data_IF_738812767272
#
_entry.id   IF_738812767272
#
_cell.length_a   1.000
_cell.length_b   1.000
_cell.length_c   1.000
_cell.angle_alpha   90.00
_cell.angle_beta   90.00
_cell.angle_gamma   90.00
#
_symmetry.space_group_name_H-M   'P 1'
#
loop_
_entity.id
_entity.type
_entity.pdbx_description
1 polymer ?
#
# COMPACT_ATOMS: atom_id res chain seq x y z
N UNK A 1 -13.48 24.74 -2.32
CA UNK A 1 -12.64 24.12 -1.66
C UNK A 1 -11.88 23.46 -1.82
N UNK A 2 -10.46 23.95 -2.15
CA UNK A 2 -9.44 22.99 -2.67
C UNK A 2 -9.15 22.15 -1.50
N UNK A 3 -9.24 20.55 -1.26
CA UNK A 3 -8.70 20.11 -0.21
C UNK A 3 -7.30 19.71 -0.22
N UNK A 4 -6.31 20.40 -0.96
CA UNK A 4 -4.96 20.46 -0.64
C UNK A 4 -4.74 21.87 0.00
N UNK A 5 -5.71 22.57 0.02
CA UNK A 5 -4.84 23.79 0.53
C UNK A 5 -4.38 24.04 2.33
N UNK A 6 -4.91 23.23 2.92
CA UNK A 6 -4.71 22.31 4.26
C UNK A 6 -3.20 21.32 4.44
N UNK A 7 -2.49 21.41 3.56
CA UNK A 7 -1.57 20.41 3.71
C UNK A 7 -0.24 21.11 4.12
N UNK A 8 -0.02 20.64 5.55
CA UNK A 8 0.96 21.23 6.81
C UNK A 8 1.67 19.68 6.45
N UNK A 9 3.20 20.61 5.86
CA UNK A 9 4.41 19.78 5.48
C UNK A 9 5.50 19.43 6.48
N UNK A 10 4.84 20.08 7.88
CA UNK A 10 5.31 19.42 9.28
C UNK A 10 4.70 18.35 10.10
N UNK A 11 3.47 18.11 9.19
CA UNK A 11 2.79 17.19 9.95
C UNK A 11 3.10 15.91 9.23
N UNK A 12 3.54 16.03 8.09
CA UNK A 12 3.49 14.67 7.24
C UNK A 12 5.44 14.53 7.18
N UNK A 13 6.47 15.49 8.15
CA UNK A 13 7.74 15.21 8.03
C UNK A 13 8.12 13.33 8.91
N UNK A 14 7.50 12.50 8.86
CA UNK A 14 7.40 11.41 9.38
C UNK A 14 7.00 10.54 8.94
N UNK A 15 6.05 11.00 7.89
CA UNK A 15 5.51 10.28 7.13
C UNK A 15 5.92 10.03 5.70
N UNK A 16 7.04 10.93 5.33
CA UNK A 16 7.63 10.80 4.26
C UNK A 16 8.73 10.23 4.23
N UNK A 17 8.66 8.93 2.92
CA UNK A 17 10.07 8.26 2.23
C UNK A 17 10.44 8.33 1.57
N UNK A 18 11.54 8.51 2.00
CA UNK A 18 12.46 8.52 0.25
C UNK A 18 13.06 7.08 0.61
N UNK A 19 12.61 6.22 -0.76
CA UNK A 19 12.60 4.85 -0.46
C UNK A 19 13.20 3.94 -1.67
N UNK A 20 13.73 3.04 -1.92
CA UNK A 20 13.50 2.67 -3.35
C UNK A 20 12.93 1.43 -3.32
N UNK A 21 12.67 1.34 -4.59
CA UNK A 21 11.28 0.40 -5.08
C UNK A 21 11.74 -1.02 -4.89
N UNK A 22 11.14 -1.59 -3.98
CA UNK A 22 11.26 -3.19 -3.66
C UNK A 22 11.51 -3.16 -2.09
N UNK A 23 11.84 -1.73 -1.28
CA UNK A 23 11.77 -1.54 -0.04
C UNK A 23 10.80 -2.19 1.22
N UNK A 24 10.99 -2.60 1.89
CA UNK A 24 9.80 -3.60 2.98
C UNK A 24 9.70 -2.31 3.98
N UNK A 25 8.75 -1.61 4.19
CA UNK A 25 8.32 -0.61 5.42
C UNK A 25 7.55 -1.21 6.44
N UNK A 26 8.00 -1.37 7.57
CA UNK A 26 7.12 -2.23 8.54
C UNK A 26 6.25 -0.83 9.05
N UNK A 27 4.93 -1.33 9.11
CA UNK A 27 3.48 -0.41 9.76
C UNK A 27 2.81 -1.48 10.70
N UNK A 28 2.08 -0.63 11.27
CA UNK A 28 1.03 -1.13 12.49
C UNK A 28 0.32 -0.03 11.93
N UNK A 29 -1.10 -1.34 11.69
CA UNK A 29 -2.23 -0.28 11.42
C UNK A 29 -2.92 -0.54 12.65
N UNK A 30 -3.63 0.36 13.46
CA UNK A 30 -4.42 0.59 14.26
C UNK A 30 -6.01 0.38 13.68
N UNK A 31 -5.88 -0.95 14.27
CA UNK A 31 -7.57 -1.41 13.62
C UNK A 31 -9.12 -0.33 13.67
N UNK A 32 -8.55 0.59 14.23
CA UNK A 32 -9.34 1.99 14.14
C UNK A 32 -9.02 3.54 14.03
N UNK A 33 -7.81 3.59 13.31
CA UNK A 33 -7.12 4.87 12.79
C UNK A 33 -6.76 4.72 11.46
N UNK A 34 -7.20 5.75 11.05
CA UNK A 34 -6.66 6.22 9.55
C UNK A 34 -5.32 6.20 9.56
N UNK A 35 -4.34 5.94 8.85
CA UNK A 35 -2.99 5.87 8.31
C UNK A 35 -2.85 6.83 7.26
N UNK A 36 -2.15 7.74 7.06
CA UNK A 36 -1.71 7.76 6.02
C UNK A 36 0.23 8.20 6.37
N UNK A 37 0.48 7.78 4.54
CA UNK A 37 1.70 7.96 4.08
C UNK A 37 2.10 8.65 3.12
N UNK A 38 3.46 9.36 2.87
CA UNK A 38 3.97 9.73 1.46
C UNK A 38 4.92 9.07 1.18
N UNK A 39 4.93 8.11 0.34
CA UNK A 39 6.39 7.27 -0.30
C UNK A 39 6.86 8.18 -1.81
N UNK A 40 8.08 8.75 -1.58
CA UNK A 40 8.68 9.05 -2.88
C UNK A 40 10.05 7.48 -3.17
N UNK A 41 10.15 7.63 -4.24
CA UNK A 41 11.07 6.67 -4.62
C UNK A 41 11.69 6.43 -6.27
N UNK A 42 12.45 7.12 -6.18
CA UNK A 42 13.18 7.46 -8.06
C UNK A 42 12.88 8.72 -8.91
N UNK A 43 11.92 9.57 -7.52
CA UNK A 43 11.67 10.90 -8.00
C UNK A 43 9.99 10.69 -8.95
N UNK A 44 9.54 9.88 -8.28
CA UNK A 44 7.78 8.96 -8.35
C UNK A 44 6.92 9.10 -6.71
N UNK A 45 5.97 10.01 -6.73
CA UNK A 45 5.51 9.96 -5.27
C UNK A 45 4.10 8.91 -5.53
N UNK A 46 3.87 8.53 -4.17
CA UNK A 46 2.92 7.62 -4.00
C UNK A 46 2.03 8.14 -2.73
N UNK A 47 0.70 8.78 -2.59
CA UNK A 47 0.10 8.33 -1.70
C UNK A 47 -0.74 7.26 -0.94
N UNK A 48 -0.58 6.95 0.15
CA UNK A 48 -1.02 5.16 1.16
C UNK A 48 -2.63 5.89 1.87
N UNK A 49 -3.17 5.58 1.65
CA UNK A 49 -4.19 5.35 3.61
C UNK A 49 -4.52 3.76 3.60
N UNK A 50 -4.39 3.66 4.90
CA UNK A 50 -5.28 2.39 5.50
C UNK A 50 -6.16 3.33 5.84
N UNK A 51 -7.50 2.51 5.93
CA UNK A 51 -9.00 2.59 6.61
C UNK A 51 -9.94 1.35 7.16
N UNK A 52 -10.59 1.00 7.74
CA UNK A 52 -11.63 -0.04 7.78
C UNK A 52 -13.05 0.64 7.99
N UNK A 53 -13.99 -0.57 7.32
CA UNK A 53 -14.77 -0.65 7.50
C UNK A 53 -15.78 -0.53 8.56
N UNK A 54 -17.36 -0.94 8.91
CA UNK A 54 -17.83 -0.81 10.01
C UNK A 54 -18.18 -2.10 10.35
N UNK A 55 -18.20 -2.97 9.16
CA UNK A 55 -18.01 -4.53 9.32
C UNK A 55 -16.55 -4.94 9.99
N UNK A 56 -15.47 -4.30 10.40
CA UNK A 56 -14.64 -4.73 10.78
C UNK A 56 -13.54 -5.25 9.71
N UNK A 57 -13.70 -5.40 8.30
CA UNK A 57 -12.66 -5.55 7.39
C UNK A 57 -12.10 -3.99 7.08
N UNK A 58 -10.72 -4.61 6.72
CA UNK A 58 -9.63 -3.16 6.68
C UNK A 58 -9.42 -3.03 4.77
N UNK A 59 -8.80 -1.79 4.52
CA UNK A 59 -8.59 -1.75 3.10
C UNK A 59 -7.61 -0.47 3.25
N UNK A 60 -6.40 -0.81 2.10
CA UNK A 60 -5.12 0.29 1.61
C UNK A 60 -5.50 0.37 0.64
N UNK A 61 -5.87 1.85 0.26
CA UNK A 61 -5.09 2.12 -1.05
C UNK A 61 -3.89 3.15 -1.04
N UNK A 62 -3.40 3.09 -2.45
CA UNK A 62 -2.23 3.82 -2.85
C UNK A 62 -2.58 4.38 -4.30
N UNK A 63 -2.23 5.80 -4.07
CA UNK A 63 -2.69 6.70 -5.42
C UNK A 63 -1.31 7.17 -5.91
N UNK A 64 -0.85 7.02 -6.82
CA UNK A 64 -0.03 7.53 -7.84
C UNK A 64 -0.35 8.94 -8.18
N UNK A 65 0.86 9.70 -8.03
CA UNK A 65 0.85 11.10 -8.18
C UNK A 65 1.76 11.16 -9.50
N UNK A 66 1.99 10.52 -10.61
CA UNK A 66 3.14 10.59 -11.66
C UNK A 66 1.74 10.47 -13.15
N UNK A 67 2.68 10.20 -14.34
CA UNK A 67 1.71 10.37 -15.05
C UNK A 67 0.92 9.12 -15.58
N UNK A 68 -0.82 9.15 -15.75
CA UNK A 68 -0.92 7.68 -15.47
C UNK A 68 -0.72 6.91 -16.18
N UNK A 69 -0.26 6.94 -17.38
CA UNK A 69 -0.09 5.60 -18.12
C UNK A 69 1.38 5.10 -17.68
N UNK A 70 2.25 5.60 -16.21
CA UNK A 70 3.33 4.50 -15.91
C UNK A 70 2.86 4.07 -14.73
N UNK A 71 1.22 4.47 -14.28
CA UNK A 71 0.85 3.65 -12.87
C UNK A 71 0.67 2.29 -13.37
N UNK A 72 0.76 1.42 -14.15
CA UNK A 72 -0.03 0.14 -14.67
C UNK A 72 1.64 -0.74 -14.40
N UNK A 73 2.96 0.51 -14.22
CA UNK A 73 4.12 -0.09 -13.73
C UNK A 73 4.40 -0.33 -12.37
N UNK A 74 3.59 0.01 -11.49
CA UNK A 74 3.65 -0.17 -10.23
C UNK A 74 2.90 -1.12 -9.43
N UNK A 75 3.33 -1.31 -7.92
CA UNK A 75 2.42 -2.42 -7.31
C UNK A 75 2.33 -2.09 -5.92
N UNK A 76 1.35 -2.18 -5.50
CA UNK A 76 1.18 -2.19 -4.03
C UNK A 76 1.45 -3.06 -3.31
N UNK A 77 2.28 -3.82 -2.66
CA UNK A 77 1.82 -5.18 -1.97
C UNK A 77 2.18 -4.86 -0.43
N UNK A 78 0.86 -5.55 0.24
CA UNK A 78 0.84 -5.73 1.63
C UNK A 78 1.15 -6.96 2.34
N UNK A 79 2.22 -7.49 3.59
CA UNK A 79 2.34 -8.87 3.74
C UNK A 79 1.42 -8.62 5.67
N UNK A 80 1.13 -9.46 5.37
CA UNK A 80 0.12 -9.66 6.63
C UNK A 80 1.72 -11.08 7.84
N UNK A 81 1.75 -10.36 8.97
CA UNK A 81 2.66 -11.67 9.61
C UNK A 81 1.49 -11.89 10.76
N UNK A 82 1.33 -13.29 10.87
CA UNK A 82 0.49 -14.14 12.02
C UNK A 82 1.98 -13.49 13.70
N UNK A 83 0.85 -12.99 14.58
CA UNK A 83 1.44 -12.56 15.81
C UNK A 83 2.02 -13.59 16.35
N UNK A 84 1.80 -14.48 16.56
CA UNK A 84 2.65 -15.43 16.93
C UNK A 84 3.59 -17.04 15.83
N UNK A 85 2.89 -17.00 15.19
CA UNK A 85 3.26 -17.71 14.12
C UNK A 85 3.83 -17.21 13.10
N UNK A 86 5.51 -17.45 12.99
CA UNK A 86 6.15 -16.54 12.00
C UNK A 86 5.92 -17.02 10.88
N UNK A 87 5.97 -18.30 10.20
CA UNK A 87 5.81 -18.85 9.11
C UNK A 87 4.72 -18.75 8.46
N UNK A 88 3.58 -18.32 9.25
CA UNK A 88 2.18 -17.99 8.65
C UNK A 88 2.43 -16.36 7.86
N UNK A 89 2.23 -15.73 6.67
CA UNK A 89 1.86 -14.79 6.52
C UNK A 89 1.10 -15.00 5.21
N UNK A 90 0.25 -13.71 4.65
CA UNK A 90 -0.63 -13.28 3.80
C UNK A 90 -0.09 -12.56 2.75
N UNK A 91 -0.30 -12.48 1.37
CA UNK A 91 0.39 -11.42 0.76
C UNK A 91 -1.04 -11.23 0.08
N UNK A 92 -0.85 -10.18 0.10
CA UNK A 92 -1.94 -9.16 -0.85
C UNK A 92 -0.89 -8.17 -2.11
N UNK A 93 -1.28 -7.85 -3.38
CA UNK A 93 -0.99 -6.80 -4.11
C UNK A 93 -2.25 -6.70 -4.68
N UNK A 94 -1.89 -5.19 -5.39
CA UNK A 94 -2.82 -4.67 -6.31
C UNK A 94 -2.02 -3.22 -7.07
N UNK A 95 -2.17 -3.20 -8.20
CA UNK A 95 -1.60 -1.99 -9.05
C UNK A 95 -2.17 -0.80 -9.04
N UNK A 96 -0.93 0.00 -8.74
CA UNK A 96 -1.44 1.28 -8.49
C UNK A 96 -1.92 2.46 -9.78
N UNK A 97 -2.87 1.35 -10.10
CA UNK A 97 -3.84 2.06 -11.32
C UNK A 97 -5.13 2.41 -10.84
N UNK A 98 -5.58 3.76 -10.80
CA UNK A 98 -6.67 4.58 -10.11
C UNK A 98 -8.04 3.56 -10.64
N UNK A 99 -8.51 3.20 -9.62
CA UNK A 99 -9.85 2.20 -9.47
C UNK A 99 -9.86 0.95 -9.54
N UNK A 100 -8.20 0.40 -9.43
CA UNK A 100 -7.96 -0.96 -9.05
C UNK A 100 -6.76 -0.81 -8.00
N UNK A 101 -6.05 0.52 -7.35
CA UNK A 101 -5.13 0.39 -6.46
C UNK A 101 -5.93 -0.01 -4.90
N UNK A 102 -6.65 -0.73 -4.63
CA UNK A 102 -7.28 -0.66 -3.25
C UNK A 102 -6.75 -1.96 -3.06
N UNK A 103 -6.60 -2.27 -1.90
CA UNK A 103 -6.70 -3.72 -1.44
C UNK A 103 -7.61 -3.93 0.02
N UNK A 104 -8.24 -4.98 -0.02
CA UNK A 104 -9.38 -5.03 1.32
C UNK A 104 -9.20 -6.29 1.47
N UNK A 105 -9.18 -6.02 2.74
CA UNK A 105 -8.61 -7.17 3.61
C UNK A 105 -9.71 -8.04 4.43
N UNK A 106 -10.13 -8.94 4.35
CA UNK A 106 -12.20 -9.40 5.33
C UNK A 106 -11.50 -9.37 6.58
N UNK A 107 -12.76 -9.41 7.36
CA UNK A 107 -12.54 -9.07 8.80
C UNK A 107 -12.30 -10.36 8.95
N UNK A 108 -12.31 -11.42 8.69
CA UNK A 108 -12.03 -13.01 9.13
C UNK A 108 -10.66 -12.89 9.07
N UNK A 109 -9.49 -12.66 8.10
CA UNK A 109 -8.52 -12.31 8.21
C UNK A 109 -7.80 -11.36 8.75
N UNK A 110 -8.58 -10.46 9.40
CA UNK A 110 -7.96 -9.08 10.28
C UNK A 110 -8.18 -9.61 11.88
N UNK A 111 -9.02 -10.30 12.26
CA UNK A 111 -9.23 -11.55 13.67
C UNK A 111 -8.68 -12.12 13.53
N UNK A 112 -8.07 -12.54 12.63
CA UNK A 112 -6.54 -14.12 12.31
C UNK A 112 -5.59 -13.17 12.85
N UNK A 113 -5.31 -12.62 12.02
CA UNK A 113 -4.14 -11.71 12.27
C UNK A 113 -3.60 -10.70 13.11
N UNK A 114 -4.52 -10.24 13.92
CA UNK A 114 -4.26 -9.10 14.64
C UNK A 114 -3.32 -9.34 15.96
N UNK A 115 -3.35 -9.28 16.71
CA UNK A 115 -2.16 -8.98 18.08
C UNK A 115 -3.64 -8.92 18.89
N UNK A 116 -2.75 -9.48 20.40
CA UNK A 116 -3.32 -9.35 21.63
C UNK A 116 -3.44 -7.71 22.19
N UNK A 117 -3.04 -6.71 21.38
CA UNK A 117 -3.62 -5.26 21.66
C UNK A 117 -4.26 -4.81 20.70
N UNK A 118 -5.14 -5.74 19.52
CA UNK A 118 -5.78 -5.92 18.77
C UNK A 118 -5.53 -5.03 17.48
N UNK A 119 -4.14 -4.95 17.13
CA UNK A 119 -3.72 -4.20 16.31
C UNK A 119 -2.62 -5.09 15.02
N UNK A 120 -3.24 -4.69 13.86
CA UNK A 120 -2.94 -5.28 12.38
C UNK A 120 -1.69 -5.05 12.31
N UNK A 121 -0.45 -6.01 12.26
CA UNK A 121 0.99 -5.48 11.88
C UNK A 121 0.86 -6.43 10.47
N UNK A 122 1.52 -5.13 9.30
CA UNK A 122 1.56 -5.32 8.32
C UNK A 122 2.97 -5.05 7.35
N UNK A 123 3.99 -5.22 7.08
CA UNK A 123 4.44 -4.58 5.89
C UNK A 123 3.81 -4.04 4.49
N UNK A 124 4.18 -3.02 4.66
CA UNK A 124 3.95 -2.44 3.27
C UNK A 124 5.58 -2.43 1.87
N UNK A 125 4.91 -2.41 0.97
CA UNK A 125 6.17 -2.05 -0.37
C UNK A 125 5.75 -1.66 -1.43
N UNK A 126 5.77 -0.62 -1.96
CA UNK A 126 5.59 -0.46 -3.69
C UNK A 126 6.72 -1.26 -4.75
N UNK A 127 6.30 -2.07 -5.23
CA UNK A 127 7.31 -2.68 -6.56
C UNK A 127 6.86 -1.95 -7.92
N UNK A 128 8.29 -2.03 -8.14
CA UNK A 128 8.45 -1.67 -10.68
C UNK A 128 7.81 -2.79 -10.83
N UNK A 129 6.96 -2.84 -11.77
CA UNK A 129 6.45 -4.22 -12.10
C UNK A 129 7.72 -4.35 -13.63
N UNK A 130 8.83 -5.56 -13.22
CA UNK A 130 9.40 -5.23 -14.75
C UNK A 130 8.46 -6.05 -16.07
N UNK A 131 8.94 -5.11 -17.23
CA UNK A 131 8.48 -5.06 -18.73
C UNK A 131 8.39 -6.53 -19.03
N UNK A 132 6.90 -7.36 -18.96
CA UNK A 132 7.27 -8.41 -20.38
C UNK A 132 7.59 -8.05 -21.24
N UNK A 133 8.54 -8.25 -21.97
CA UNK A 133 8.72 -7.79 -23.63
C UNK A 133 6.96 -8.17 -24.60
N UNK A 134 7.17 -7.25 -24.89
CA UNK A 134 5.95 -6.97 -25.58
C UNK A 134 6.38 -8.22 -26.82
N UNK A 135 5.24 -9.08 -26.91
CA UNK A 135 5.39 -10.15 -28.15
C UNK A 135 5.80 -9.06 -29.42
N UNK A 136 7.21 -9.60 -29.77
CA UNK A 136 7.59 -8.94 -31.38
C UNK A 136 6.09 -9.63 -31.99
N UNK A 137 5.60 -8.71 -32.77
CA UNK A 137 4.61 -9.26 -33.48
C UNK A 137 5.43 -10.00 -34.98
N UNK A 138 5.32 -11.13 -34.41
CA UNK A 138 6.09 -12.16 -35.98
C UNK A 138 5.33 -11.68 -37.32
N UNK A 139 5.96 -10.66 -37.51
CA UNK A 139 5.42 -10.43 -38.89
C UNK A 139 5.62 -11.44 -40.16
N UNK A 140 4.93 -12.40 -40.47
CA UNK A 140 4.73 -13.17 -41.04
C UNK A 140 4.22 -12.64 -42.58
#
# INVERSE_FOLDING_TARGET
MDFLSEFDEEMARNDTYDLKFGTKVQRVGKIFSYTFWRTKIDGEIFWSVQGNNSDGSAWIVTQYFGRPEEAKRYEQEVILHHPTEKKIKMFYSSPCIKGMNCIKISRTIVCHFRDETNRLNFEFKINRLKRRPYPQRIMW
#
